data_IF_831374261016
#
_entry.id   IF_831374261016
#
_cell.length_a   1.000
_cell.length_b   1.000
_cell.length_c   1.000
_cell.angle_alpha   90.00
_cell.angle_beta   90.00
_cell.angle_gamma   90.00
#
_symmetry.space_group_name_H-M   'P 1'
#
loop_
_entity.id
_entity.type
_entity.pdbx_description
1 polymer ?
#
# COMPACT_ATOMS: atom_id res chain seq x y z
N UNK A 1 -11.81 -8.86 -18.71
CA UNK A 1 -11.90 -8.31 -17.73
C UNK A 1 -10.94 -8.63 -16.39
N UNK A 2 -9.64 -8.20 -15.92
CA UNK A 2 -8.94 -8.11 -15.40
C UNK A 2 -9.67 -8.17 -13.83
N UNK A 3 -10.13 -9.25 -13.04
CA UNK A 3 -10.86 -8.51 -11.84
C UNK A 3 -9.72 -9.01 -11.16
N UNK A 4 -10.14 -7.20 -9.77
CA UNK A 4 -9.41 -6.61 -8.82
C UNK A 4 -9.22 -7.78 -7.44
N UNK A 5 -9.83 -8.84 -7.82
CA UNK A 5 -9.52 -10.27 -6.67
C UNK A 5 -8.42 -10.37 -6.62
N UNK A 6 -7.47 -10.59 -7.00
CA UNK A 6 -6.44 -11.45 -6.74
C UNK A 6 -5.49 -10.03 -6.29
N UNK A 7 -5.56 -9.62 -5.95
CA UNK A 7 -5.01 -7.72 -5.62
C UNK A 7 -5.09 -8.03 -3.84
N UNK A 8 -6.37 -8.54 -3.81
CA UNK A 8 -6.77 -8.71 -2.44
C UNK A 8 -5.76 -9.28 -0.84
N UNK A 9 -4.90 -10.04 -1.42
CA UNK A 9 -4.05 -10.57 -0.56
C UNK A 9 -3.02 -9.83 -0.23
N UNK A 10 -2.55 -8.77 -1.12
CA UNK A 10 -1.46 -8.40 -0.62
C UNK A 10 -1.19 -7.31 0.23
N UNK A 11 -2.42 -6.45 -0.17
CA UNK A 11 -2.10 -4.87 0.10
C UNK A 11 -3.26 -4.34 1.38
N UNK A 12 -3.07 -5.03 1.96
CA UNK A 12 -4.02 -5.40 3.42
C UNK A 12 -3.14 -4.87 4.83
N UNK A 13 -2.23 -4.23 4.99
CA UNK A 13 -2.00 -3.49 6.15
C UNK A 13 -0.90 -2.17 6.21
N UNK A 14 -1.45 -1.32 6.02
CA UNK A 14 -0.91 0.17 6.58
C UNK A 14 -1.51 0.48 7.28
N UNK A 15 -1.23 0.18 8.46
CA UNK A 15 -1.97 1.22 9.86
C UNK A 15 -0.47 1.84 10.80
N UNK A 16 -0.40 3.12 9.86
CA UNK A 16 0.82 4.22 10.39
C UNK A 16 1.02 3.77 11.62
N UNK A 17 1.59 3.52 12.18
CA UNK A 17 1.71 4.01 13.61
C UNK A 17 2.92 5.29 13.29
N UNK A 18 2.63 6.49 13.80
CA UNK A 18 3.45 7.99 13.87
C UNK A 18 4.61 7.28 15.19
N UNK A 19 5.73 8.14 14.70
CA UNK A 19 6.76 8.82 15.70
C UNK A 19 6.99 9.76 15.79
N UNK A 20 6.91 10.41 17.11
CA UNK A 20 6.58 11.65 17.07
C UNK A 20 8.44 12.20 16.96
N UNK A 21 8.15 13.48 15.95
CA UNK A 21 9.17 14.51 16.35
C UNK A 21 8.64 15.76 16.72
N UNK A 22 9.55 16.46 17.89
CA UNK A 22 8.90 17.91 18.38
C UNK A 22 8.77 19.31 16.95
N UNK A 23 7.75 19.58 16.82
CA UNK A 23 7.77 20.44 16.31
C UNK A 23 6.79 21.51 16.86
N UNK A 24 6.97 23.05 17.27
CA UNK A 24 5.78 23.53 18.18
C UNK A 24 5.49 24.25 16.94
N UNK A 25 3.81 23.84 16.87
CA UNK A 25 2.82 24.61 15.94
C UNK A 25 2.32 25.80 16.42
N UNK A 26 1.94 26.66 16.10
CA UNK A 26 0.98 28.43 16.44
C UNK A 26 0.75 28.82 15.17
N UNK A 27 -0.60 28.32 14.76
CA UNK A 27 -1.31 29.11 13.89
C UNK A 27 -2.63 29.23 14.66
N UNK A 28 -2.87 30.44 14.61
CA UNK A 28 -4.36 30.65 15.23
C UNK A 28 -5.67 31.07 13.89
N UNK A 29 -5.71 30.29 12.81
CA UNK A 29 -7.31 30.05 11.84
C UNK A 29 -8.15 29.19 12.49
N UNK A 30 -9.12 29.29 12.28
CA UNK A 30 -10.43 28.56 12.66
C UNK A 30 -10.46 27.20 11.38
N UNK A 31 -10.49 26.35 12.32
CA UNK A 31 -10.32 24.79 11.44
C UNK A 31 -11.70 24.66 10.60
N UNK A 32 -11.23 24.57 8.74
CA UNK A 32 -11.77 24.34 7.94
C UNK A 32 -12.16 23.09 8.13
N UNK A 33 -13.71 22.40 7.96
CA UNK A 33 -14.38 20.88 7.87
C UNK A 33 -13.69 19.82 6.74
N UNK A 34 -13.06 20.75 5.92
CA UNK A 34 -11.92 19.88 4.51
C UNK A 34 -10.45 19.60 5.03
N UNK A 35 -10.12 19.87 6.59
CA UNK A 35 -8.81 19.85 6.71
C UNK A 35 -8.71 18.72 7.65
N UNK A 36 -8.67 17.35 7.30
CA UNK A 36 -8.67 16.21 7.85
C UNK A 36 -7.53 15.43 8.80
N UNK A 37 -6.50 16.38 8.96
CA UNK A 37 -4.76 16.49 9.09
C UNK A 37 -4.46 17.46 9.79
N UNK A 38 -4.43 17.51 11.47
CA UNK A 38 -4.18 18.82 12.50
C UNK A 38 -2.44 17.97 12.80
N UNK A 39 -2.12 17.17 11.54
CA UNK A 39 -0.44 17.09 12.38
C UNK A 39 0.10 18.48 11.68
N UNK A 40 0.86 18.73 12.65
CA UNK A 40 2.21 19.83 12.26
C UNK A 40 3.70 19.30 12.00
N UNK A 41 4.31 19.70 10.97
CA UNK A 41 5.38 19.55 10.40
C UNK A 41 5.21 18.17 9.34
N UNK A 42 6.21 17.75 8.92
CA UNK A 42 6.64 16.15 8.36
C UNK A 42 6.97 14.83 9.10
N UNK A 43 6.56 13.91 8.79
CA UNK A 43 7.10 12.77 9.53
C UNK A 43 7.57 11.88 8.29
N UNK A 44 8.85 10.79 8.79
CA UNK A 44 9.40 10.13 7.62
C UNK A 44 9.32 8.60 8.11
N UNK A 45 8.86 8.10 7.42
CA UNK A 45 8.93 6.01 7.32
C UNK A 45 9.79 5.65 6.81
N UNK A 46 10.01 4.72 7.16
CA UNK A 46 10.66 3.05 6.40
C UNK A 46 9.35 2.34 6.32
N UNK A 47 9.37 1.85 5.05
CA UNK A 47 8.08 0.41 4.84
C UNK A 47 8.92 -0.82 4.67
N UNK A 48 8.58 -1.32 5.49
CA UNK A 48 9.17 -3.44 5.09
C UNK A 48 7.63 -3.67 4.71
N UNK A 49 8.27 -4.46 3.62
CA UNK A 49 7.86 -5.47 2.78
C UNK A 49 7.78 -7.25 3.43
N UNK A 50 6.84 -8.09 3.76
CA UNK A 50 7.45 -9.18 4.30
C UNK A 50 6.34 -10.01 3.71
N UNK A 51 6.79 -11.06 2.47
CA UNK A 51 6.22 -11.76 1.76
C UNK A 51 6.01 -13.13 2.35
N UNK A 52 4.69 -13.38 3.07
CA UNK A 52 4.34 -14.66 3.79
C UNK A 52 4.18 -15.91 2.93
N UNK A 53 4.11 -15.60 1.43
CA UNK A 53 3.61 -16.82 0.59
C UNK A 53 4.80 -17.97 0.72
N UNK A 54 4.55 -19.24 0.85
CA UNK A 54 5.32 -20.32 1.32
C UNK A 54 4.58 -21.59 0.99
N UNK A 55 4.78 -22.73 0.66
CA UNK A 55 4.32 -23.60 0.61
C UNK A 55 3.61 -24.29 1.94
N UNK A 56 3.66 -24.31 3.19
CA UNK A 56 3.75 -24.02 4.16
C UNK A 56 1.83 -23.31 4.42
N UNK A 57 2.45 -21.70 3.78
CA UNK A 57 1.05 -21.10 4.04
C UNK A 57 0.25 -21.32 3.24
N UNK A 58 0.57 -21.63 1.98
CA UNK A 58 0.00 -21.50 0.53
C UNK A 58 -0.08 -23.34 0.04
N UNK A 59 -0.56 -23.78 0.57
CA UNK A 59 0.10 -25.64 0.11
C UNK A 59 -0.69 -25.66 -1.32
N UNK A 60 -1.69 -25.38 -1.67
CA UNK A 60 -2.79 -25.66 -2.56
C UNK A 60 -2.40 -25.04 -3.74
N UNK A 61 -1.67 -25.49 -4.80
CA UNK A 61 -1.42 -25.09 -5.90
C UNK A 61 -0.21 -24.44 -5.79
N UNK A 62 0.40 -24.54 -5.22
CA UNK A 62 1.75 -24.35 -4.91
C UNK A 62 2.97 -24.83 -6.01
N UNK A 63 3.83 -23.58 -6.35
CA UNK A 63 4.68 -24.04 -7.44
C UNK A 63 6.19 -25.36 -7.49
N UNK A 64 5.90 -26.29 -8.01
CA UNK A 64 6.94 -27.78 -7.90
C UNK A 64 8.31 -26.45 -8.12
N UNK A 65 8.93 -27.68 -6.81
CA UNK A 65 10.41 -26.57 -6.71
C UNK A 65 11.56 -26.44 -8.40
N UNK A 66 10.73 -27.21 -9.10
CA UNK A 66 11.77 -27.66 -10.68
C UNK A 66 11.23 -25.57 -11.34
N UNK A 67 10.20 -25.12 -10.30
CA UNK A 67 9.25 -24.13 -11.24
C UNK A 67 9.67 -22.62 -10.04
N UNK A 68 10.76 -23.19 -8.67
CA UNK A 68 10.31 -22.08 -7.74
C UNK A 68 11.28 -20.89 -8.32
N UNK A 69 11.98 -20.81 -9.18
CA UNK A 69 12.64 -19.50 -9.66
C UNK A 69 11.24 -18.56 -10.09
N UNK A 70 10.15 -19.25 -10.72
CA UNK A 70 8.99 -18.36 -11.19
C UNK A 70 8.14 -17.56 -9.95
N UNK A 71 8.38 -18.13 -8.71
CA UNK A 71 8.49 -17.45 -7.57
C UNK A 71 8.79 -16.08 -7.01
N UNK A 72 8.46 -14.97 -7.53
CA UNK A 72 8.99 -13.72 -7.02
C UNK A 72 7.40 -12.93 -6.58
N UNK A 73 8.17 -11.58 -5.71
CA UNK A 73 7.10 -10.78 -5.88
C UNK A 73 7.74 -9.49 -6.68
N UNK A 74 6.42 -8.63 -7.60
CA UNK A 74 7.19 -7.61 -8.29
C UNK A 74 7.40 -6.66 -7.71
N UNK A 75 8.20 -5.34 -7.87
CA UNK A 75 8.59 -4.75 -7.50
C UNK A 75 7.79 -3.76 -6.24
N UNK A 76 8.19 -3.28 -5.56
CA UNK A 76 6.94 -2.57 -4.89
C UNK A 76 7.01 -0.98 -5.57
N UNK A 77 5.92 -0.44 -5.82
CA UNK A 77 5.49 0.90 -6.32
C UNK A 77 4.16 1.56 -5.26
N UNK A 78 4.76 2.64 -4.96
CA UNK A 78 3.55 3.27 -3.75
C UNK A 78 3.49 5.15 -3.86
N UNK A 79 3.23 5.41 -3.08
CA UNK A 79 3.56 7.20 -3.58
C UNK A 79 3.11 7.46 -2.06
N UNK A 80 3.11 8.86 -1.37
CA UNK A 80 2.46 9.43 -0.15
C UNK A 80 1.36 10.36 -1.01
N UNK A 81 0.15 10.42 -0.35
CA UNK A 81 -0.81 11.35 -1.72
C UNK A 81 -1.87 11.40 -0.55
N UNK A 82 -2.74 12.97 -0.57
CA UNK A 82 -3.77 13.50 -0.25
C UNK A 82 -5.12 12.79 -0.84
N UNK A 83 -6.37 12.98 -0.07
CA UNK A 83 -7.55 11.93 -0.08
C UNK A 83 -8.33 12.12 -1.68
N UNK A 84 -7.69 13.01 -2.44
CA UNK A 84 -8.15 13.67 -3.82
C UNK A 84 -7.35 12.75 -4.73
N UNK A 85 -6.42 11.62 -4.07
CA UNK A 85 -6.21 10.63 -5.04
C UNK A 85 -6.35 9.12 -5.03
N UNK A 86 -6.39 8.24 -5.73
CA UNK A 86 -6.13 7.03 -5.51
C UNK A 86 -5.60 6.23 -6.58
N UNK A 87 -4.84 5.73 -5.70
CA UNK A 87 -3.61 4.72 -6.39
C UNK A 87 -4.27 3.06 -7.12
N UNK A 88 -5.07 2.46 -6.75
CA UNK A 88 -6.23 1.45 -6.62
C UNK A 88 -7.34 1.18 -5.54
N UNK A 89 -8.15 1.05 -5.80
CA UNK A 89 -9.71 0.92 -5.07
C UNK A 89 -10.59 -0.67 -5.73
N UNK A 90 -10.93 -0.73 -4.62
CA UNK A 90 -11.38 -2.13 -4.46
C UNK A 90 -13.12 -2.05 -5.39
N UNK A 91 -13.30 -2.65 -6.40
CA UNK A 91 -14.07 -2.80 -7.08
C UNK A 91 -14.57 -1.50 -7.99
N UNK A 92 -13.32 -0.99 -8.26
CA UNK A 92 -12.87 -0.16 -9.13
C UNK A 92 -11.95 -0.70 -10.50
N UNK A 93 -11.99 0.12 -11.72
CA UNK A 93 -11.11 -0.01 -12.55
C UNK A 93 -9.62 -0.61 -12.29
N UNK A 94 -8.47 -0.80 -12.88
CA UNK A 94 -7.49 -0.45 -12.82
C UNK A 94 -6.83 0.45 -13.64
N UNK A 95 -6.29 1.70 -13.31
CA UNK A 95 -5.82 2.01 -14.18
C UNK A 95 -4.43 1.27 -15.52
N UNK A 96 -4.18 2.24 -16.55
CA UNK A 96 -3.20 1.37 -17.49
C UNK A 96 -1.81 1.40 -16.52
N UNK A 97 -1.42 1.95 -15.57
CA UNK A 97 0.02 1.82 -14.74
C UNK A 97 -0.12 0.94 -14.10
N UNK A 98 -1.55 0.30 -13.21
CA UNK A 98 -1.51 -0.31 -12.33
C UNK A 98 -2.03 -1.94 -12.56
N UNK A 99 -2.40 -2.09 -13.94
CA UNK A 99 -2.39 -3.06 -15.44
C UNK A 99 -0.80 -3.30 -15.98
N UNK A 100 -0.45 -2.52 -15.73
CA UNK A 100 1.17 -2.81 -16.41
C UNK A 100 1.73 -3.72 -14.99
N UNK A 101 1.69 -3.51 -13.52
CA UNK A 101 2.04 -4.15 -12.67
C UNK A 101 1.53 -5.39 -12.19
N UNK A 102 0.25 -5.80 -12.55
CA UNK A 102 -0.49 -6.55 -12.44
C UNK A 102 -0.44 -7.92 -13.62
N UNK A 103 0.14 -7.86 -14.72
CA UNK A 103 0.47 -8.36 -15.85
C UNK A 103 1.55 -8.87 -16.27
#
# INVERSE_FOLDING_TARGET
MASVYLVTLVVTLLVLSAQEDSASAINNDPPNPQDECCACGHAMYTVEFKGLWSRNTHPKGFIEDKYSYQLHWSNIVGATHGTDYRIWEYGQYASRAVKEVCE
#
